data_IF_762962539275
#
_entry.id   IF_762962539275
#
_cell.length_a   1.000
_cell.length_b   1.000
_cell.length_c   1.000
_cell.angle_alpha   90.00
_cell.angle_beta   90.00
_cell.angle_gamma   90.00
#
_symmetry.space_group_name_H-M   'P 1'
#
loop_
_entity.id
_entity.type
_entity.pdbx_description
1 polymer ?
#
# COMPACT_ATOMS: atom_id res chain seq x y z
N UNK A 1 -10.54 6.60 8.43
CA UNK A 1 -9.21 5.82 8.35
C UNK A 1 -9.11 5.72 6.78
N UNK A 2 -8.18 5.75 6.24
CA UNK A 2 -7.92 5.20 4.97
C UNK A 2 -7.63 4.10 3.93
N UNK A 3 -8.15 3.67 2.94
CA UNK A 3 -7.70 2.91 2.32
C UNK A 3 -6.75 3.53 1.30
N UNK A 4 -5.85 2.06 1.07
CA UNK A 4 -4.51 2.86 -0.36
C UNK A 4 -4.12 1.83 -1.09
N UNK A 5 -4.62 1.65 -2.02
CA UNK A 5 -4.74 0.90 -3.27
C UNK A 5 -3.09 1.19 -4.47
N UNK A 6 -2.58 0.13 -4.45
CA UNK A 6 -1.22 0.29 -5.23
C UNK A 6 -1.13 -1.04 -5.78
N UNK A 7 0.03 -0.72 -7.33
CA UNK A 7 0.74 -1.58 -7.61
C UNK A 7 2.20 -1.68 -7.29
N UNK A 8 3.14 -2.15 -7.91
CA UNK A 8 4.35 -2.25 -7.56
C UNK A 8 5.02 -1.02 -7.51
N UNK A 9 4.38 -0.21 -8.15
CA UNK A 9 4.83 1.16 -8.48
C UNK A 9 4.58 2.24 -8.72
N UNK A 10 2.83 2.08 -8.72
CA UNK A 10 2.18 3.27 -8.79
C UNK A 10 0.67 3.33 -7.74
N UNK A 11 0.58 4.12 -6.83
CA UNK A 11 -0.57 4.18 -6.27
C UNK A 11 -1.60 4.32 -6.98
N UNK A 12 -2.87 3.58 -7.24
CA UNK A 12 -4.13 3.64 -8.18
C UNK A 12 -4.84 4.48 -7.44
N UNK A 13 -5.21 4.17 -6.19
CA UNK A 13 -6.29 5.18 -5.28
C UNK A 13 -6.23 5.03 -3.93
N UNK A 14 -6.45 6.34 -3.38
CA UNK A 14 -6.83 6.12 -1.94
C UNK A 14 -8.01 6.98 -1.68
N UNK A 15 -8.70 6.70 -0.29
CA UNK A 15 -10.22 6.95 0.11
C UNK A 15 -9.66 6.67 1.45
N UNK A 16 -10.40 8.49 1.99
CA UNK A 16 -10.93 8.54 3.55
C UNK A 16 -12.28 8.47 4.10
N UNK A 17 -12.07 7.29 4.96
CA UNK A 17 -13.51 7.24 5.22
C UNK A 17 -13.59 8.72 6.32
N UNK A 18 -14.91 8.72 6.44
CA UNK A 18 -15.66 9.89 8.04
C UNK A 18 -15.08 9.57 8.84
N UNK A 19 -14.80 10.06 9.93
CA UNK A 19 -14.43 9.96 11.37
C UNK A 19 -15.48 8.98 11.93
N UNK A 20 -14.64 7.58 12.54
CA UNK A 20 -16.11 6.56 13.04
C UNK A 20 -16.29 5.69 11.97
N UNK A 21 -16.21 5.53 10.83
CA UNK A 21 -16.34 4.26 9.66
C UNK A 21 -15.07 3.87 9.54
N UNK A 22 -15.82 2.44 9.21
CA UNK A 22 -15.35 1.64 8.57
C UNK A 22 -15.40 1.46 7.14
N UNK A 23 -14.27 0.89 6.53
CA UNK A 23 -14.66 0.06 5.06
C UNK A 23 -16.01 -1.33 5.07
N UNK A 24 -17.17 -0.53 4.77
CA UNK A 24 -17.38 -2.03 4.61
C UNK A 24 -18.04 -2.65 3.21
N UNK A 25 -18.44 -3.72 2.93
CA UNK A 25 -18.53 -4.92 1.77
C UNK A 25 -18.79 -3.57 0.62
N UNK A 26 -19.97 -3.04 0.33
CA UNK A 26 -20.25 -1.60 -0.91
C UNK A 26 -19.51 -1.28 -0.76
N UNK A 27 -18.72 -0.38 0.34
CA UNK A 27 -17.50 0.86 0.01
C UNK A 27 -16.24 -0.28 -0.58
N UNK A 28 -16.09 -1.07 -0.28
CA UNK A 28 -15.15 -2.25 -1.03
C UNK A 28 -15.34 -2.31 -2.12
N UNK A 29 -16.47 -3.27 -2.54
CA UNK A 29 -16.56 -3.28 -3.60
C UNK A 29 -16.62 -1.92 -4.68
N UNK A 30 -17.14 -0.76 -4.52
CA UNK A 30 -16.91 0.51 -5.14
C UNK A 30 -15.62 1.07 -5.70
N UNK A 31 -14.46 0.73 -4.42
CA UNK A 31 -13.32 0.95 -4.55
C UNK A 31 -12.36 0.13 -5.46
N UNK A 32 -13.05 -1.17 -5.28
CA UNK A 32 -12.05 -2.31 -6.14
C UNK A 32 -12.35 -1.55 -7.88
N UNK A 33 -13.67 -1.45 -7.93
CA UNK A 33 -13.97 -0.75 -9.52
C UNK A 33 -13.29 0.22 -9.89
N UNK A 34 -13.62 1.24 -8.97
CA UNK A 34 -12.42 2.29 -8.99
C UNK A 34 -11.21 1.94 -9.45
N UNK A 35 -10.45 1.08 -8.72
CA UNK A 35 -9.47 -0.01 -8.80
C UNK A 35 -8.77 -0.14 -10.39
N UNK A 36 -9.68 -1.36 -10.62
CA UNK A 36 -9.86 -1.93 -11.40
C UNK A 36 -9.39 -0.86 -13.21
N UNK A 37 -10.66 0.00 -13.23
CA UNK A 37 -10.86 1.22 -13.59
C UNK A 37 -9.64 2.35 -14.23
N UNK A 38 -8.95 2.07 -12.98
CA UNK A 38 -7.67 2.59 -13.18
C UNK A 38 -6.53 1.83 -13.77
N UNK A 39 -6.33 0.84 -13.64
CA UNK A 39 -5.62 0.07 -13.40
C UNK A 39 -5.54 -0.20 -14.84
N UNK A 40 -6.61 -0.88 -15.66
CA UNK A 40 -6.93 -0.86 -17.07
C UNK A 40 -6.37 0.10 -17.97
N UNK A 41 -6.70 1.80 -17.68
CA UNK A 41 -6.39 2.73 -18.13
C UNK A 41 -4.84 2.73 -17.68
N UNK A 42 -4.02 2.59 -16.86
CA UNK A 42 -2.66 2.77 -16.66
C UNK A 42 -2.02 1.94 -17.07
N UNK A 43 -2.64 0.41 -17.13
CA UNK A 43 -1.72 -0.63 -16.86
C UNK A 43 -2.36 -1.64 -18.22
N UNK A 44 -2.61 -1.24 -19.59
CA UNK A 44 -3.69 -2.17 -20.21
C UNK A 44 -3.11 -4.23 -20.21
N UNK A 45 -1.64 -4.04 -20.57
CA UNK A 45 -1.22 -5.07 -20.52
C UNK A 45 -1.32 -6.49 -19.46
N UNK A 46 -1.90 -5.79 -18.02
CA UNK A 46 -1.69 -6.72 -17.13
C UNK A 46 -2.97 -7.11 -16.99
N UNK A 47 -4.20 -5.74 -17.35
CA UNK A 47 -5.57 -6.86 -17.41
C UNK A 47 -6.04 -7.42 -18.45
N UNK A 48 -5.67 -7.51 -19.48
CA UNK A 48 -6.10 -8.03 -20.90
C UNK A 48 -5.43 -9.57 -20.90
N UNK A 49 -4.35 -9.56 -20.22
CA UNK A 49 -3.31 -10.80 -20.56
C UNK A 49 -3.83 -12.26 -19.28
N UNK A 50 -3.42 -11.90 -18.23
CA UNK A 50 -4.01 -12.66 -16.87
C UNK A 50 -4.90 -12.34 -16.15
N UNK A 51 -5.00 -10.97 -16.05
CA UNK A 51 -6.08 -10.09 -14.49
C UNK A 51 -4.63 -9.96 -13.42
N UNK A 52 -5.36 -8.90 -12.84
CA UNK A 52 -4.54 -8.46 -11.82
C UNK A 52 -4.77 -9.50 -10.58
N UNK A 53 -3.76 -10.32 -9.68
CA UNK A 53 -3.79 -10.61 -8.75
C UNK A 53 -3.68 -9.55 -7.31
N UNK A 54 -4.95 -9.85 -6.43
CA UNK A 54 -5.31 -9.17 -5.24
C UNK A 54 -4.35 -9.25 -4.20
N UNK A 55 -3.18 -8.81 -3.15
CA UNK A 55 -3.14 -8.99 -2.26
C UNK A 55 -3.11 -7.78 -1.31
N UNK A 56 -4.25 -7.84 -0.34
CA UNK A 56 -4.61 -7.39 0.83
C UNK A 56 -4.53 -7.97 1.94
N UNK A 57 -4.51 -6.71 3.62
CA UNK A 57 -4.23 -6.79 4.64
C UNK A 57 -5.12 -5.54 5.01
N UNK A 58 -5.76 -5.55 6.28
CA UNK A 58 -5.70 -4.34 7.63
C UNK A 58 -4.69 -4.03 8.13
N UNK A 59 -3.24 -4.16 7.58
CA UNK A 59 -2.76 -3.66 8.57
C UNK A 59 -2.44 -2.12 8.53
N UNK A 60 -2.05 -1.63 9.37
CA UNK A 60 -1.28 -0.06 9.43
C UNK A 60 -0.15 -0.01 8.37
N UNK A 61 -0.06 0.89 7.84
CA UNK A 61 1.33 0.81 6.68
C UNK A 61 2.36 1.66 8.06
N UNK A 62 3.35 0.90 8.06
CA UNK A 62 4.37 1.13 9.37
C UNK A 62 4.85 2.36 8.79
N UNK A 63 5.33 2.57 7.51
CA UNK A 63 5.74 3.84 6.82
C UNK A 63 4.77 5.21 7.33
N UNK A 64 3.90 4.62 6.49
CA UNK A 64 2.91 6.31 7.17
C UNK A 64 3.00 6.29 9.24
N UNK A 65 2.84 5.25 9.37
CA UNK A 65 3.00 5.69 10.96
C UNK A 65 4.04 6.32 11.26
N UNK A 66 5.73 5.95 11.02
CA UNK A 66 6.50 6.64 11.11
C UNK A 66 6.55 8.24 10.77
N UNK A 67 6.07 8.21 9.38
CA UNK A 67 5.87 9.43 9.08
C UNK A 67 4.71 10.47 9.90
N UNK A 68 3.69 10.17 10.45
CA UNK A 68 2.96 10.68 10.89
C UNK A 68 3.14 11.11 12.53
N UNK A 69 4.34 10.35 13.02
CA UNK A 69 4.98 10.10 14.05
C UNK A 69 4.93 11.45 14.38
N UNK A 70 4.85 12.18 16.12
CA UNK A 70 4.42 13.26 16.62
C UNK A 70 3.76 14.73 15.94
N UNK A 71 2.98 13.96 14.77
CA UNK A 71 2.15 15.21 14.57
C UNK A 71 0.89 15.18 14.80
N UNK A 72 0.50 16.75 15.15
CA UNK A 72 -0.92 16.86 15.49
C UNK A 72 -1.98 17.47 14.32
N UNK A 73 -2.91 17.48 14.58
CA UNK A 73 -3.41 17.80 13.25
C UNK A 73 -5.00 18.63 13.80
N UNK A 74 -5.19 19.89 12.95
CA UNK A 74 -6.32 20.40 13.78
C UNK A 74 -7.94 20.04 13.10
N UNK A 75 -7.63 19.76 11.91
CA UNK A 75 -8.66 19.14 11.14
C UNK A 75 -8.78 18.04 9.89
N UNK A 76 -9.73 17.37 9.47
CA UNK A 76 -9.40 16.33 8.45
C UNK A 76 -8.84 17.11 7.12
N UNK A 77 -8.73 18.68 6.55
CA UNK A 77 -7.97 18.90 5.40
C UNK A 77 -6.14 18.58 5.82
N UNK A 78 -6.00 19.40 6.98
CA UNK A 78 -4.48 19.07 6.88
C UNK A 78 -4.17 17.56 7.28
N UNK A 79 -4.80 16.73 7.72
CA UNK A 79 -5.07 15.42 7.23
C UNK A 79 -4.26 14.76 6.20
N UNK A 80 -5.43 14.99 5.04
CA UNK A 80 -5.27 14.57 3.78
C UNK A 80 -4.02 15.47 3.24
N UNK A 81 -3.49 16.49 3.38
CA UNK A 81 -2.72 17.74 2.94
C UNK A 81 -1.64 17.17 2.75
N UNK A 82 -0.98 16.54 4.12
CA UNK A 82 -0.29 15.66 4.92
C UNK A 82 -0.07 14.10 3.98
N UNK A 83 -0.87 13.79 4.03
CA UNK A 83 -1.09 12.31 3.29
C UNK A 83 -0.62 12.16 1.99
N UNK A 84 -1.37 13.38 1.44
CA UNK A 84 -1.29 13.86 -0.13
C UNK A 84 0.69 14.35 -0.44
N UNK A 85 1.14 14.67 0.58
CA UNK A 85 2.75 15.12 1.00
C UNK A 85 3.25 13.91 0.86
N UNK A 86 3.22 12.99 1.84
CA UNK A 86 3.89 11.71 2.18
C UNK A 86 3.72 10.98 1.03
N UNK A 87 2.40 10.81 0.42
CA UNK A 87 2.50 10.22 -1.46
C UNK A 87 3.89 10.73 -2.27
N UNK A 88 3.56 12.39 -2.28
CA UNK A 88 4.19 13.04 -3.42
C UNK A 88 5.88 12.68 -3.08
N UNK A 89 6.33 12.31 -1.47
CA UNK A 89 7.41 12.37 -1.11
C UNK A 89 8.23 10.87 -1.86
N UNK A 90 6.86 9.92 -1.42
CA UNK A 90 7.72 8.49 -1.61
C UNK A 90 8.14 8.26 -3.16
N UNK A 91 10.08 8.39 -2.32
CA UNK A 91 10.40 7.95 -3.92
C UNK A 91 9.95 6.71 -5.14
N UNK A 92 10.31 6.59 -6.12
CA UNK A 92 9.90 5.52 -7.38
C UNK A 92 10.12 4.32 -5.94
N UNK A 93 11.61 4.12 -5.72
CA UNK A 93 12.24 2.85 -4.97
C UNK A 93 11.45 2.10 -3.72
N UNK A 94 10.41 3.30 -3.06
CA UNK A 94 9.83 3.16 -1.98
C UNK A 94 8.76 2.03 -2.16
N UNK A 95 8.52 1.51 -3.75
CA UNK A 95 7.19 1.36 -4.29
C UNK A 95 8.05 -0.17 -4.64
N UNK A 96 9.14 0.15 -5.89
CA UNK A 96 9.64 -0.89 -7.18
C UNK A 96 9.68 -1.53 -6.25
N UNK A 97 10.62 -2.13 -4.98
CA UNK A 97 11.64 -3.35 -4.52
C UNK A 97 10.35 -4.61 -3.65
N UNK A 98 8.87 -4.05 -3.59
CA UNK A 98 8.03 -5.20 -3.32
C UNK A 98 7.73 -6.65 -3.91
N UNK A 99 8.26 -6.53 -5.31
CA UNK A 99 8.44 -7.86 -5.85
C UNK A 99 9.34 -8.65 -5.06
N UNK A 100 10.65 -8.81 -4.81
CA UNK A 100 11.50 -9.02 -4.13
C UNK A 100 11.93 -9.20 -2.85
N UNK A 101 10.60 -8.26 -2.44
CA UNK A 101 10.71 -8.15 -0.66
C UNK A 101 9.98 -9.55 -0.31
N UNK A 102 8.46 -10.27 -1.13
CA UNK A 102 7.45 -10.62 -1.12
C UNK A 102 8.36 -12.18 -0.80
N UNK A 103 8.61 -12.70 -1.84
CA UNK A 103 9.67 -13.55 -2.48
C UNK A 103 10.61 -13.96 -0.63
N UNK A 104 11.50 -13.34 -0.20
CA UNK A 104 12.19 -13.19 0.67
C UNK A 104 11.59 -13.58 1.96
N UNK A 105 10.71 -12.46 1.78
CA UNK A 105 9.70 -12.75 3.62
C UNK A 105 8.75 -14.45 3.36
N UNK A 106 8.95 -15.01 2.28
CA UNK A 106 7.89 -16.36 2.49
C UNK A 106 8.97 -17.39 2.60
N UNK A 107 10.32 -16.98 2.42
CA UNK A 107 11.35 -18.01 2.29
C UNK A 107 11.57 -17.75 3.88
N UNK A 108 11.94 -16.40 4.37
CA UNK A 108 12.49 -16.64 5.59
C UNK A 108 11.09 -17.05 6.30
N UNK A 109 10.02 -17.10 6.09
CA UNK A 109 8.61 -17.70 6.75
C UNK A 109 8.53 -19.13 6.88
N UNK A 110 9.17 -19.57 5.70
CA UNK A 110 9.47 -21.19 6.03
C UNK A 110 10.46 -21.50 6.86
N UNK A 111 11.67 -20.76 6.94
CA UNK A 111 12.86 -21.12 7.60
C UNK A 111 12.38 -20.86 8.91
N UNK A 112 11.60 -19.70 9.67
CA UNK A 112 11.48 -19.66 10.95
C UNK A 112 10.50 -20.85 11.41
N UNK A 113 9.74 -21.67 10.49
CA UNK A 113 8.30 -22.70 10.56
C UNK A 113 6.81 -21.46 11.20
N UNK A 114 6.84 -20.21 10.29
CA UNK A 114 5.73 -19.93 10.52
C UNK A 114 5.77 -18.47 11.67
N UNK A 115 7.06 -18.46 12.50
CA UNK A 115 7.31 -17.79 13.18
C UNK A 115 7.84 -16.04 13.03
N UNK A 116 7.92 -15.15 13.70
CA UNK A 116 8.09 -13.76 13.80
C UNK A 116 9.47 -13.56 13.35
N UNK A 117 10.06 -12.76 12.14
CA UNK A 117 11.53 -12.51 12.30
C UNK A 117 11.80 -11.33 12.41
N UNK A 118 12.52 -10.66 12.17
CA UNK A 118 13.88 -9.44 12.06
C UNK A 118 13.33 -9.07 11.08
N UNK A 119 13.25 -7.94 10.39
CA UNK A 119 13.18 -7.73 8.70
C UNK A 119 15.21 -6.82 8.72
N UNK A 120 15.97 -7.68 7.77
CA UNK A 120 17.28 -7.26 7.71
C UNK A 120 17.37 -6.27 6.69
N UNK A 121 17.67 -4.77 7.43
CA UNK A 121 18.14 -3.61 6.18
C UNK A 121 19.12 -4.08 5.11
N UNK A 122 20.18 -5.27 5.07
CA UNK A 122 21.10 -4.75 4.69
C UNK A 122 21.09 -6.20 3.09
N UNK A 123 19.72 -6.27 2.51
CA UNK A 123 19.38 -6.17 1.64
C UNK A 123 19.01 -5.64 0.18
N UNK A 124 19.05 -4.17 0.39
CA UNK A 124 19.14 -3.15 -0.31
C UNK A 124 20.14 -2.10 -1.41
N UNK A 125 21.08 -3.14 -0.80
CA UNK A 125 22.87 -2.44 -1.55
C UNK A 125 23.27 -3.65 -2.09
N UNK A 126 22.86 -4.70 -2.98
CA UNK A 126 23.29 -5.46 -3.76
C UNK A 126 21.80 -6.15 -4.79
N UNK A 127 22.28 -5.27 -6.35
CA UNK A 127 22.05 -5.33 -7.38
C UNK A 127 21.56 -4.60 -7.95
#
# INVERSE_FOLDING_TARGET
>A
MVSIWKSWDVILHYEFMKPGETVNSQLYCSQLEKVHQKLSKKKPSLTNRKGPILLHDNARPHHLDLFLKEKVFKNDECIKSTFEDFIASGEPNFYSNGKNIIVSRWERCVLSNGSYFKKNINLSLSY
#
